data_IF_664531884037
#
_entry.id   IF_664531884037
#
_cell.length_a   1.000
_cell.length_b   1.000
_cell.length_c   1.000
_cell.angle_alpha   90.00
_cell.angle_beta   90.00
_cell.angle_gamma   90.00
#
_symmetry.space_group_name_H-M   'P 1'
#
loop_
_entity.id
_entity.type
_entity.pdbx_description
1 polymer ?
#
# COMPACT_ATOMS: atom_id res chain seq x y z
N UNK A 1 -11.53 10.21 -8.70
CA UNK A 1 -12.89 9.81 -8.64
C UNK A 1 -13.26 10.69 -7.69
N UNK A 2 -12.77 11.86 -6.85
CA UNK A 2 -13.66 13.34 -6.82
C UNK A 2 -14.61 13.96 -7.36
N UNK A 3 -13.85 14.08 -8.73
CA UNK A 3 -14.32 14.76 -9.71
C UNK A 3 -15.56 14.20 -10.18
N UNK A 4 -16.20 13.62 -10.23
CA UNK A 4 -17.72 12.76 -10.48
C UNK A 4 -18.67 12.15 -9.23
N UNK A 5 -18.04 12.49 -7.75
CA UNK A 5 -18.81 12.17 -7.08
C UNK A 5 -19.44 13.09 -5.58
N UNK A 6 -18.64 14.28 -5.86
CA UNK A 6 -19.67 15.55 -4.64
C UNK A 6 -19.05 15.00 -3.32
N UNK A 7 -18.73 15.76 -2.52
CA UNK A 7 -18.31 16.01 -1.36
C UNK A 7 -19.30 15.92 0.04
N UNK A 8 -19.15 14.67 0.29
CA UNK A 8 -19.84 14.17 1.43
C UNK A 8 -20.94 12.44 1.34
N UNK A 9 -19.81 11.59 0.73
CA UNK A 9 -20.25 10.44 0.71
C UNK A 9 -18.44 9.42 1.23
N UNK A 10 -19.44 8.45 2.65
CA UNK A 10 -18.42 7.55 2.62
C UNK A 10 -17.44 7.04 2.21
N UNK A 11 -17.17 7.37 1.28
CA UNK A 11 -16.06 6.68 0.41
C UNK A 11 -14.40 6.42 1.46
N UNK A 12 -14.41 7.01 2.61
CA UNK A 12 -13.77 7.03 3.59
C UNK A 12 -14.28 6.09 4.81
N UNK A 13 -13.29 5.29 5.00
CA UNK A 13 -14.00 4.68 6.52
C UNK A 13 -13.19 5.53 7.73
N UNK A 14 -13.69 6.14 8.66
CA UNK A 14 -13.21 6.50 9.52
C UNK A 14 -13.97 7.07 10.79
N UNK A 15 -13.59 6.28 12.08
CA UNK A 15 -13.84 5.76 13.14
C UNK A 15 -12.93 5.50 14.23
N UNK A 16 -13.65 5.50 15.41
CA UNK A 16 -13.37 4.66 16.61
C UNK A 16 -12.31 3.40 16.16
N UNK A 17 -11.13 3.37 17.07
CA UNK A 17 -10.29 2.34 17.05
C UNK A 17 -11.10 0.70 16.59
N UNK A 18 -12.67 1.00 17.14
CA UNK A 18 -13.30 -1.00 17.51
C UNK A 18 -14.11 -1.06 16.28
N UNK A 19 -13.96 0.43 15.41
CA UNK A 19 -14.56 -0.14 13.89
C UNK A 19 -13.49 -0.33 12.85
N UNK A 20 -12.56 0.10 12.94
CA UNK A 20 -11.45 -0.38 12.18
C UNK A 20 -10.02 -1.14 12.58
N UNK A 21 -10.42 -2.37 13.58
CA UNK A 21 -9.78 -3.11 13.58
C UNK A 21 -9.27 -4.59 12.90
N UNK A 22 -10.30 -4.54 11.94
CA UNK A 22 -9.77 -5.96 10.79
C UNK A 22 -9.09 -5.05 9.75
N UNK A 23 -9.24 -3.78 9.31
CA UNK A 23 -7.75 -2.97 8.56
C UNK A 23 -7.06 -2.66 8.96
N UNK A 24 -7.12 -2.85 10.48
CA UNK A 24 -5.47 -2.03 11.09
C UNK A 24 -5.07 -3.76 11.19
N UNK A 25 -5.58 -4.85 11.36
CA UNK A 25 -4.94 -6.26 11.17
C UNK A 25 -4.65 -6.54 9.89
N UNK A 26 -5.35 -6.23 8.75
CA UNK A 26 -4.94 -6.19 7.41
C UNK A 26 -3.59 -5.68 7.14
N UNK A 27 -3.41 -4.29 7.43
CA UNK A 27 -1.98 -3.59 7.49
C UNK A 27 -0.79 -4.34 8.32
N UNK A 28 -1.21 -4.26 9.40
CA UNK A 28 -0.36 -5.49 9.88
C UNK A 28 0.55 -6.47 9.43
N UNK A 29 -0.21 -7.54 8.68
CA UNK A 29 -0.39 -8.55 7.88
C UNK A 29 0.36 -8.29 6.72
N UNK A 30 -0.01 -7.30 6.05
CA UNK A 30 0.80 -6.71 4.65
C UNK A 30 2.38 -6.17 4.53
N UNK A 31 2.44 -5.29 6.19
CA UNK A 31 3.80 -4.94 6.49
C UNK A 31 4.60 -5.97 7.07
N UNK A 32 3.52 -7.04 7.41
CA UNK A 32 4.73 -8.13 8.13
C UNK A 32 5.20 -9.26 7.41
N UNK A 33 4.29 -9.25 5.93
CA UNK A 33 4.47 -10.56 4.93
C UNK A 33 5.25 -10.66 4.00
N UNK A 34 4.60 -8.95 3.53
CA UNK A 34 4.97 -8.65 2.39
C UNK A 34 6.19 -7.46 2.46
N UNK A 35 5.86 -6.19 3.31
CA UNK A 35 6.90 -5.34 3.57
C UNK A 35 7.81 -5.09 4.01
N UNK A 36 7.68 -6.30 5.18
CA UNK A 36 8.90 -6.55 5.75
C UNK A 36 10.46 -6.81 5.45
N UNK A 37 10.17 -7.78 4.02
CA UNK A 37 11.45 -8.16 3.40
C UNK A 37 11.84 -6.96 2.19
N UNK A 38 11.34 -6.05 1.80
CA UNK A 38 11.75 -5.20 1.34
C UNK A 38 12.29 -3.82 2.59
N UNK A 39 11.33 -3.72 3.08
CA UNK A 39 12.60 -2.89 4.05
C UNK A 39 13.67 -3.04 4.74
N UNK A 40 13.77 -4.43 4.73
CA UNK A 40 15.08 -4.74 5.10
C UNK A 40 16.12 -4.83 4.22
N UNK A 41 15.79 -4.82 3.26
CA UNK A 41 16.83 -5.07 2.13
C UNK A 41 17.13 -3.98 1.72
N UNK A 42 16.15 -2.69 1.67
CA UNK A 42 16.38 -1.33 1.75
C UNK A 42 17.60 -0.80 2.45
N UNK A 43 17.32 -0.98 3.80
CA UNK A 43 17.69 -0.72 5.32
C UNK A 43 18.86 -1.27 4.60
N UNK A 44 19.34 -2.35 4.65
CA UNK A 44 21.01 -3.23 3.84
C UNK A 44 21.50 -2.51 2.85
N UNK A 45 20.99 -1.91 2.03
CA UNK A 45 21.33 -1.43 0.68
C UNK A 45 21.90 -0.20 1.61
N UNK A 46 21.25 0.91 2.10
CA UNK A 46 21.66 2.15 2.94
C UNK A 46 22.82 2.12 4.13
N UNK A 47 22.89 0.92 4.52
CA UNK A 47 23.67 0.80 5.18
C UNK A 47 25.58 0.14 4.40
N UNK A 48 25.22 -1.01 3.76
CA UNK A 48 26.08 -1.67 3.12
C UNK A 48 26.47 -1.08 1.88
N UNK A 49 25.76 -0.67 1.10
CA UNK A 49 25.96 -0.39 -0.26
C UNK A 49 25.21 0.95 -1.24
N UNK A 50 25.58 1.56 0.22
CA UNK A 50 25.74 3.42 -0.35
C UNK A 50 24.33 3.95 -1.06
N UNK A 51 23.06 2.79 -0.58
CA UNK A 51 21.90 3.81 -1.05
C UNK A 51 21.58 5.23 -0.14
N UNK A 52 21.40 6.20 -1.19
CA UNK A 52 21.29 7.41 -0.19
C UNK A 52 19.79 7.92 -0.44
N UNK A 53 18.70 7.48 0.65
CA UNK A 53 17.58 8.08 0.67
C UNK A 53 16.70 9.47 0.44
N UNK A 54 17.73 10.53 0.26
CA UNK A 54 17.57 11.59 0.16
C UNK A 54 17.96 12.14 -1.25
N UNK A 55 18.42 10.84 -1.60
CA UNK A 55 18.95 11.49 -3.55
C UNK A 55 17.74 11.02 -4.22
N UNK A 56 17.25 12.16 -4.68
CA UNK A 56 15.99 11.42 -6.21
C UNK A 56 16.57 10.58 -7.44
N UNK A 57 17.80 10.72 -7.87
CA UNK A 57 18.45 9.78 -8.87
C UNK A 57 18.47 8.13 -7.89
N UNK A 58 18.78 8.07 -6.37
CA UNK A 58 18.42 6.41 -6.19
C UNK A 58 17.21 5.96 -6.07
N UNK A 59 16.64 6.91 -5.44
CA UNK A 59 14.74 6.68 -5.30
C UNK A 59 14.29 5.96 -6.63
N UNK A 60 14.58 7.09 -7.68
CA UNK A 60 14.62 6.36 -9.19
C UNK A 60 15.00 5.28 -9.77
N UNK A 61 15.98 4.83 -9.25
CA UNK A 61 17.00 3.45 -9.48
C UNK A 61 16.05 2.31 -8.98
N UNK A 62 15.76 2.50 -7.67
CA UNK A 62 14.92 1.37 -6.80
C UNK A 62 13.73 1.32 -7.20
N UNK A 63 13.16 2.48 -8.15
CA UNK A 63 11.61 2.28 -8.57
C UNK A 63 12.05 1.36 -10.08
N UNK A 64 12.84 1.55 -10.48
CA UNK A 64 12.93 1.52 -12.31
C UNK A 64 13.69 -0.13 -12.24
N UNK A 65 14.27 -0.27 -10.96
CA UNK A 65 14.59 -1.61 -10.31
C UNK A 65 13.67 -2.83 -10.47
N UNK A 66 13.29 -2.03 -9.71
CA UNK A 66 11.96 -3.36 -8.39
C UNK A 66 10.64 -3.06 -8.30
N UNK A 67 10.35 -1.96 -8.91
CA UNK A 67 8.42 -1.40 -8.38
C UNK A 67 8.12 -2.57 -9.73
N UNK A 68 8.38 -2.92 -10.83
CA UNK A 68 7.71 -3.97 -10.68
C UNK A 68 7.54 -5.77 -10.22
N UNK A 69 8.85 -5.37 -9.56
CA UNK A 69 9.03 -6.89 -8.42
C UNK A 69 8.17 -6.51 -7.27
N UNK A 70 8.23 -5.41 -6.63
CA UNK A 70 7.26 -5.69 -5.57
C UNK A 70 5.60 -5.50 -5.92
N UNK A 71 5.73 -4.67 -7.41
CA UNK A 71 4.11 -4.89 -7.74
C UNK A 71 3.29 -6.25 -7.67
N UNK A 72 4.66 -7.52 -8.22
CA UNK A 72 4.32 -8.43 -8.19
C UNK A 72 4.39 -9.43 -7.26
N UNK A 73 5.00 -8.78 -5.84
CA UNK A 73 5.04 -9.78 -4.83
C UNK A 73 3.61 -9.07 -3.91
N UNK A 74 3.12 -8.01 -4.34
CA UNK A 74 2.13 -7.70 -3.78
C UNK A 74 0.69 -8.04 -4.28
N UNK A 75 1.10 -8.66 -5.87
CA UNK A 75 -0.16 -9.51 -6.01
C UNK A 75 -0.24 -10.91 -5.65
N UNK A 76 1.36 -11.43 -5.47
CA UNK A 76 0.92 -12.78 -5.39
C UNK A 76 0.50 -13.01 -4.07
N UNK A 77 0.82 -12.05 -3.10
CA UNK A 77 0.34 -11.75 -1.18
C UNK A 77 -1.11 -11.68 -1.36
N UNK A 78 -1.74 -10.82 -2.05
CA UNK A 78 -3.10 -10.33 -2.25
C UNK A 78 -3.60 -11.84 -3.16
N UNK A 79 -3.27 -12.75 -3.81
CA UNK A 79 -3.68 -13.80 -4.36
C UNK A 79 -3.32 -14.73 -3.05
N UNK A 80 -2.37 -14.80 -2.49
CA UNK A 80 -2.49 -16.28 -1.22
C UNK A 80 -3.25 -15.41 -0.06
N UNK A 81 -3.66 -14.13 0.14
CA UNK A 81 -4.30 -13.65 1.56
C UNK A 81 -5.90 -13.75 0.85
N UNK A 82 -6.26 -13.61 -0.36
CA UNK A 82 -7.66 -13.98 -0.29
C UNK A 82 -8.04 -15.31 -0.72
N UNK A 83 -6.86 -16.45 -0.54
CA UNK A 83 -7.38 -17.63 -0.05
C UNK A 83 -6.86 -18.72 0.67
N UNK A 84 -6.51 -17.71 1.56
CA UNK A 84 -6.27 -18.19 3.32
C UNK A 84 -7.12 -18.54 4.47
N UNK A 85 -7.42 -19.53 4.57
CA UNK A 85 -8.72 -19.77 5.60
C UNK A 85 -8.85 -18.69 6.72
N UNK A 86 -9.63 -18.10 6.66
CA UNK A 86 -10.23 -17.18 8.03
C UNK A 86 -10.81 -17.88 9.13
N UNK A 87 -10.73 -18.18 10.31
CA UNK A 87 -11.42 -18.98 11.13
C UNK A 87 -12.34 -17.33 11.80
N UNK A 88 -13.13 -17.18 11.52
CA UNK A 88 -14.39 -16.25 12.69
C UNK A 88 -14.89 -17.33 13.34
N UNK A 89 -15.04 -16.28 14.91
CA UNK A 89 -16.28 -16.91 15.88
C UNK A 89 -17.43 -17.46 15.29
N UNK A 90 -17.63 -18.75 15.98
CA UNK A 90 -19.47 -18.85 15.15
C UNK A 90 -19.35 -19.50 13.44
N UNK A 91 -18.57 -19.24 12.90
CA UNK A 91 -18.46 -20.00 11.63
C UNK A 91 -17.69 -20.89 11.35
N UNK A 92 -17.71 -21.54 10.45
CA UNK A 92 -16.72 -22.50 9.32
C UNK A 92 -16.06 -21.93 8.84
N UNK A 93 -14.78 -22.24 9.24
CA UNK A 93 -12.93 -21.83 8.30
C UNK A 93 -13.58 -21.35 6.88
N UNK A 94 -14.00 -20.17 6.15
CA UNK A 94 -13.83 -19.97 4.68
C UNK A 94 -12.82 -18.65 4.48
N UNK A 95 -12.42 -19.04 3.49
CA UNK A 95 -11.57 -17.87 2.83
C UNK A 95 -12.12 -16.29 2.53
N UNK A 96 -11.38 -15.41 2.75
CA UNK A 96 -12.13 -14.48 1.92
C UNK A 96 -12.73 -14.45 0.42
N UNK A 97 -12.01 -14.80 -0.05
CA UNK A 97 -13.31 -14.88 -1.57
C UNK A 97 -14.19 -15.64 -1.16
N UNK A 98 -14.26 -16.82 -0.85
CA UNK A 98 -15.20 -17.75 -0.76
C UNK A 98 -16.45 -16.93 0.44
N UNK A 99 -15.89 -15.34 1.40
CA UNK A 99 -16.66 -15.08 2.42
C UNK A 99 -17.47 -13.96 1.00
N UNK A 100 -16.34 -13.52 0.23
CA UNK A 100 -16.76 -12.53 -0.58
C UNK A 100 -18.07 -12.98 -1.51
N UNK A 101 -18.00 -13.80 -2.50
CA UNK A 101 -18.55 -14.42 -2.92
C UNK A 101 -19.74 -15.06 -2.27
N UNK A 102 -19.93 -15.76 -1.62
CA UNK A 102 -21.09 -15.96 -0.58
C UNK A 102 -22.45 -14.54 -0.49
N UNK A 103 -21.05 -13.89 0.12
CA UNK A 103 -22.12 -12.40 0.13
C UNK A 103 -22.95 -12.02 -0.92
N UNK A 104 -22.08 -11.94 -1.76
CA UNK A 104 -22.58 -11.47 -3.35
C UNK A 104 -23.93 -12.09 -3.86
N UNK A 105 -23.77 -13.71 -3.42
CA UNK A 105 -24.83 -14.47 -3.63
C UNK A 105 -25.98 -13.88 -2.97
N UNK A 106 -25.81 -13.94 -1.46
CA UNK A 106 -27.25 -13.93 -0.53
C UNK A 106 -27.56 -12.85 -0.73
N UNK A 107 -26.73 -11.31 -0.57
CA UNK A 107 -27.13 -9.70 -0.47
C UNK A 107 -27.42 -9.29 -1.84
N UNK A 108 -26.96 -9.97 -2.62
CA UNK A 108 -26.84 -9.62 -4.41
C UNK A 108 -25.10 -8.32 -4.16
N UNK A 109 -25.73 -8.22 -5.80
CA UNK A 109 -24.24 -7.29 -5.62
C UNK A 109 -23.98 -5.56 -5.26
N UNK A 110 -23.51 -5.88 -3.90
CA UNK A 110 -22.49 -4.71 -3.20
C UNK A 110 -22.59 -3.67 -3.74
N UNK A 111 -22.92 -2.20 -4.07
CA UNK A 111 -22.65 -1.26 -4.64
C UNK A 111 -23.56 -0.89 -5.88
N UNK A 112 -24.00 -2.19 -7.21
CA UNK A 112 -24.59 -2.06 -8.16
C UNK A 112 -26.18 -1.74 -7.62
N UNK A 113 -26.80 -2.36 -6.79
CA UNK A 113 -28.23 -2.07 -6.14
C UNK A 113 -28.12 -0.78 -5.51
N UNK A 114 -26.95 0.04 -4.78
CA UNK A 114 -27.32 1.41 -4.44
C UNK A 114 -26.99 2.61 -5.69
N UNK A 115 -26.61 1.66 -6.58
CA UNK A 115 -26.18 2.67 -7.76
C UNK A 115 -27.61 2.76 -8.78
N UNK A 116 -28.59 1.74 -8.38
CA UNK A 116 -29.82 2.08 -9.16
C UNK A 116 -31.13 2.24 -8.17
N UNK A 117 -30.93 2.10 -6.72
CA UNK A 117 -31.66 2.40 -6.22
C UNK A 117 -31.63 3.66 -5.70
N UNK A 118 -32.57 4.50 -6.37
CA UNK A 118 -33.19 5.72 -5.34
C UNK A 118 -32.72 5.70 -3.90
N UNK A 119 -32.48 6.72 -3.85
CA UNK A 119 -31.48 6.94 -1.67
C UNK A 119 -32.69 6.11 -1.07
N UNK A 120 -32.49 5.10 -0.83
CA UNK A 120 -33.81 4.41 0.39
C UNK A 120 -32.70 5.06 1.43
N UNK A 121 -33.77 6.11 2.15
CA UNK A 121 -33.59 6.43 3.27
C UNK A 121 -34.12 5.65 4.13
N UNK A 122 -33.13 4.36 4.18
CA UNK A 122 -32.75 3.58 5.10
C UNK A 122 -32.94 4.63 6.08
N UNK A 123 -33.41 4.49 7.29
CA UNK A 123 -33.02 5.03 8.63
C UNK A 123 -32.06 3.73 9.30
N UNK A 124 -31.02 4.11 8.63
CA UNK A 124 -29.92 2.93 9.50
C UNK A 124 -30.07 3.60 11.00
N UNK A 125 -30.61 2.86 11.19
CA UNK A 125 -31.26 2.97 13.15
C UNK A 125 -29.69 3.62 13.80
N UNK A 126 -28.71 2.65 14.05
CA UNK A 126 -27.53 3.48 13.88
C UNK A 126 -26.34 3.50 13.38
N UNK A 127 -26.32 4.99 12.37
CA UNK A 127 -24.74 4.73 11.51
C UNK A 127 -23.79 4.87 12.26
N UNK A 128 -23.69 4.71 13.77
CA UNK A 128 -22.19 4.76 14.63
C UNK A 128 -22.10 2.88 15.16
N UNK A 129 -23.20 2.14 14.83
CA UNK A 129 -23.24 1.25 14.89
C UNK A 129 -22.20 0.17 13.17
N UNK A 130 -22.11 1.21 12.46
CA UNK A 130 -21.92 -0.21 11.08
C UNK A 130 -20.48 0.27 11.04
N UNK A 131 -19.97 -1.03 11.44
CA UNK A 131 -18.40 -1.46 10.77
C UNK A 131 -17.17 -1.99 12.72
N UNK A 132 -18.22 -1.85 13.14
CA UNK A 132 -18.12 -2.58 14.66
C UNK A 132 -18.14 -4.03 13.96
N UNK A 133 -16.94 -4.39 14.74
CA UNK A 133 -16.86 -6.04 14.85
C UNK A 133 -17.37 -6.10 16.35
N UNK A 134 -18.49 -6.58 16.66
CA UNK A 134 -19.48 -6.43 17.85
C UNK A 134 -19.13 -7.44 18.79
N UNK A 135 -18.18 -8.74 18.22
CA UNK A 135 -18.01 -9.41 18.53
C UNK A 135 -16.36 -9.49 19.00
N UNK A 136 -15.70 -8.23 19.17
CA UNK A 136 -14.38 -7.94 19.24
C UNK A 136 -14.68 -7.03 20.45
N UNK A 137 -15.70 -6.23 20.26
CA UNK A 137 -16.13 -5.02 21.15
C UNK A 137 -16.83 -5.97 22.25
N UNK A 138 -17.46 -7.17 22.14
CA UNK A 138 -17.90 -7.75 23.05
C UNK A 138 -16.78 -8.71 24.18
N UNK A 139 -15.32 -8.81 23.43
CA UNK A 139 -14.11 -9.29 24.27
C UNK A 139 -13.87 -8.34 25.21
N UNK A 140 -14.14 -8.93 27.03
CA UNK A 140 -13.62 -7.99 27.96
C UNK A 140 -12.42 -7.24 27.53
N UNK A 141 -11.31 -8.74 27.05
CA UNK A 141 -10.00 -8.28 27.48
C UNK A 141 -9.41 -7.76 26.54
N UNK A 142 -10.07 -7.43 25.09
CA UNK A 142 -9.47 -6.42 24.27
C UNK A 142 -10.24 -4.90 24.49
N UNK A 143 -11.37 -4.95 24.66
CA UNK A 143 -11.53 -3.84 25.12
C UNK A 143 -10.96 -2.82 26.43
N UNK A 144 -10.54 -3.65 27.43
CA UNK A 144 -9.84 -3.29 28.74
C UNK A 144 -8.45 -3.00 28.44
N UNK A 145 -7.91 -3.52 26.95
CA UNK A 145 -6.34 -2.93 26.64
C UNK A 145 -6.91 -1.91 25.18
N UNK A 146 -7.88 -1.49 25.06
CA UNK A 146 -8.67 -0.24 23.87
C UNK A 146 -8.21 0.98 24.49
N UNK A 147 -9.51 0.38 26.07
CA UNK A 147 -9.28 1.28 27.45
C UNK A 147 -8.21 2.07 28.03
N UNK A 148 -7.36 1.41 28.01
CA UNK A 148 -5.81 1.80 28.71
C UNK A 148 -4.99 2.56 27.62
N UNK A 149 -5.60 2.07 26.67
CA UNK A 149 -4.57 2.71 25.26
C UNK A 149 -5.42 4.02 24.61
N UNK A 150 -6.61 4.19 24.53
CA UNK A 150 -6.60 4.93 23.77
C UNK A 150 -8.10 5.83 24.40
N UNK A 151 -7.96 6.14 25.41
CA UNK A 151 -8.42 7.09 26.67
C UNK A 151 -9.38 8.07 26.11
N UNK A 152 -8.82 9.00 24.83
CA UNK A 152 -9.42 9.99 24.22
C UNK A 152 -10.80 9.97 23.32
N UNK A 153 -10.86 8.22 23.08
CA UNK A 153 -11.50 8.04 21.90
C UNK A 153 -13.44 7.58 22.42
N UNK A 154 -13.31 7.73 24.31
CA UNK A 154 -14.73 7.79 24.39
C UNK A 154 -15.37 8.88 25.23
N UNK A 155 -14.53 10.60 24.44
CA UNK A 155 -15.71 11.61 24.69
C UNK A 155 -16.88 11.95 24.16
N UNK A 156 -17.36 12.08 24.04
CA UNK A 156 -19.25 12.20 24.03
C UNK A 156 -19.14 13.12 22.76
N UNK A 157 -18.59 13.63 22.28
CA UNK A 157 -18.43 14.44 21.26
C UNK A 157 -17.67 13.24 19.76
N UNK A 158 -19.19 13.00 19.22
CA UNK A 158 -18.97 11.63 18.25
C UNK A 158 -17.76 12.00 17.17
N UNK A 159 -16.54 11.22 16.91
CA UNK A 159 -15.40 11.67 16.27
C UNK A 159 -15.43 11.53 14.75
N UNK A 160 -17.10 10.97 14.55
CA UNK A 160 -17.59 10.83 13.10
C UNK A 160 -18.84 11.83 12.67
N UNK A 161 -18.65 13.07 13.43
CA UNK A 161 -19.50 13.96 13.66
C UNK A 161 -18.77 15.42 11.99
N UNK A 162 -17.04 14.99 12.19
CA UNK A 162 -16.42 16.21 11.00
C UNK A 162 -15.80 15.05 10.89
N UNK A 163 -16.16 14.32 9.25
CA UNK A 163 -15.18 13.94 8.34
C UNK A 163 -14.61 15.00 7.51
N UNK A 164 -13.26 15.08 8.31
CA UNK A 164 -12.10 15.66 7.90
C UNK A 164 -12.22 16.41 6.40
N UNK A 165 -12.94 17.58 6.61
CA UNK A 165 -12.68 18.21 5.11
C UNK A 165 -12.07 17.87 3.77
N UNK A 166 -10.73 17.76 3.96
CA UNK A 166 -10.29 16.89 3.02
C UNK A 166 -9.32 15.51 3.00
N UNK A 167 -9.85 14.37 2.42
CA UNK A 167 -9.24 13.50 2.80
C UNK A 167 -7.23 13.91 2.70
N UNK A 168 -7.14 13.04 3.50
CA UNK A 168 -5.45 12.98 3.68
C UNK A 168 -5.09 12.61 2.32
N UNK A 169 -4.68 13.27 1.48
CA UNK A 169 -3.88 13.21 0.00
C UNK A 169 -2.40 13.36 0.27
N UNK A 170 -1.55 11.94 -0.02
CA UNK A 170 -0.45 12.35 0.22
C UNK A 170 -0.11 11.98 -1.41
N UNK A 171 0.45 13.18 -1.64
CA UNK A 171 0.71 13.16 -3.47
C UNK A 171 2.20 12.17 -3.02
N UNK A 172 2.12 10.98 -3.99
CA UNK A 172 2.74 10.36 -4.75
C UNK A 172 3.41 10.73 -5.88
N UNK A 173 4.25 11.25 -6.25
CA UNK A 173 4.95 11.90 -7.24
C UNK A 173 6.05 10.63 -7.80
N UNK A 174 5.77 10.18 -9.13
CA UNK A 174 7.11 9.30 -9.51
C UNK A 174 8.25 9.78 -9.54
N UNK A 175 9.30 9.55 -9.07
CA UNK A 175 10.67 10.29 -9.14
C UNK A 175 10.86 10.54 -10.42
N UNK A 176 11.09 11.52 -11.09
CA UNK A 176 11.56 11.99 -12.16
C UNK A 176 13.07 11.30 -12.91
N UNK A 177 13.10 10.45 -14.10
CA UNK A 177 13.77 10.04 -14.91
C UNK A 177 15.18 11.16 -15.24
N UNK A 178 16.32 11.00 -14.42
CA UNK A 178 17.48 11.99 -14.64
C UNK A 178 18.30 11.82 -16.08
N UNK A 179 17.43 10.19 -16.83
CA UNK A 179 18.16 10.09 -18.46
C UNK A 179 17.79 10.37 -19.40
N UNK A 180 18.09 10.96 -20.14
CA UNK A 180 17.85 10.76 -21.37
C UNK A 180 17.72 9.30 -22.64
N UNK A 181 17.01 9.70 -23.32
CA UNK A 181 16.37 8.02 -24.40
C UNK A 181 17.66 7.39 -24.20
N UNK A 182 18.61 7.75 -24.98
CA UNK A 182 20.00 7.29 -24.84
C UNK A 182 20.69 6.59 -23.80
N UNK A 183 20.81 7.13 -22.70
CA UNK A 183 21.33 6.39 -21.76
C UNK A 183 20.56 6.08 -20.86
N UNK A 184 19.26 6.00 -21.18
CA UNK A 184 17.98 4.85 -20.57
C UNK A 184 18.50 3.21 -21.34
N UNK A 185 18.73 3.54 -22.75
CA UNK A 185 18.57 2.55 -23.89
C UNK A 185 19.93 1.86 -23.30
N UNK A 186 21.29 2.14 -23.30
CA UNK A 186 22.56 2.10 -22.45
C UNK A 186 22.17 1.50 -21.09
N UNK A 187 21.73 2.06 -20.06
CA UNK A 187 21.34 1.35 -19.07
C UNK A 187 20.74 -0.09 -19.03
N UNK A 188 19.53 -0.21 -19.60
CA UNK A 188 18.62 -1.11 -20.39
C UNK A 188 19.68 -2.57 -20.56
N UNK A 189 20.42 -2.07 -21.46
CA UNK A 189 20.76 -2.94 -22.37
C UNK A 189 21.78 -3.47 -21.67
N UNK A 190 23.24 -2.86 -20.84
CA UNK A 190 24.48 -3.28 -19.79
C UNK A 190 23.59 -3.76 -18.81
N UNK A 191 22.24 -3.40 -18.13
CA UNK A 191 22.22 -3.96 -17.13
C UNK A 191 21.88 -5.73 -17.27
N UNK A 192 20.54 -5.81 -18.10
CA UNK A 192 20.50 -7.03 -19.19
C UNK A 192 21.28 -8.10 -19.40
N UNK A 193 22.64 -7.65 -19.58
CA UNK A 193 24.41 -8.45 -20.37
C UNK A 193 24.65 -8.97 -18.78
N UNK A 194 24.33 -7.93 -18.14
CA UNK A 194 25.74 -8.34 -17.17
C UNK A 194 24.54 -8.60 -15.33
N UNK A 195 23.51 -8.75 -15.36
CA UNK A 195 23.21 -9.00 -14.23
C UNK A 195 21.58 -9.95 -14.57
N UNK A 196 21.13 -10.64 -13.60
CA UNK A 196 19.90 -11.44 -13.74
C UNK A 196 19.10 -10.30 -12.84
N UNK A 197 18.15 -10.09 -13.89
CA UNK A 197 17.06 -9.05 -13.19
C UNK A 197 15.79 -9.66 -12.72
N UNK A 198 15.51 -11.20 -13.40
CA UNK A 198 14.93 -12.10 -13.37
C UNK A 198 14.58 -13.24 -11.85
N UNK A 199 15.64 -12.45 -11.40
CA UNK A 199 15.99 -13.46 -10.32
C UNK A 199 15.16 -12.51 -8.65
N UNK A 200 14.54 -13.60 -8.17
CA UNK A 200 13.47 -12.73 -7.35
C UNK A 200 13.89 -13.25 -5.81
N UNK A 201 15.47 -13.57 -5.59
CA UNK A 201 16.02 -14.58 -4.44
C UNK A 201 16.60 -12.78 -3.78
N UNK A 202 15.99 -11.97 -2.54
CA UNK A 202 16.41 -11.10 -2.05
C UNK A 202 18.45 -11.09 -1.83
N UNK A 203 18.50 -11.91 -1.20
CA UNK A 203 20.18 -12.01 -1.60
C UNK A 203 21.17 -11.86 -2.73
N UNK A 204 20.54 -11.26 -4.24
CA UNK A 204 21.15 -11.64 -4.95
C UNK A 204 20.48 -10.36 -5.22
N UNK A 205 20.10 -9.75 -5.12
CA UNK A 205 19.35 -8.61 -5.57
C UNK A 205 20.54 -6.82 -4.98
N UNK A 206 21.48 -7.24 -4.07
CA UNK A 206 22.62 -5.86 -3.84
C UNK A 206 23.44 -6.15 -5.08
N UNK A 207 23.93 -7.55 -5.57
CA UNK A 207 24.73 -7.49 -6.83
C UNK A 207 23.98 -6.31 -7.76
N UNK A 208 22.79 -6.47 -8.18
CA UNK A 208 22.02 -5.67 -9.29
C UNK A 208 22.19 -4.57 -9.26
N UNK A 209 21.79 -4.30 -7.53
CA UNK A 209 22.36 -2.71 -7.57
C UNK A 209 23.73 -2.00 -7.15
N UNK A 210 24.74 -3.13 -6.70
CA UNK A 210 25.87 -2.21 -6.97
C UNK A 210 26.50 -2.00 -8.67
N UNK A 211 25.47 -3.09 -9.30
CA UNK A 211 26.19 -2.76 -10.99
C UNK A 211 25.46 -1.62 -11.24
N UNK A 212 24.00 -1.31 -10.76
CA UNK A 212 23.35 -0.60 -11.73
C UNK A 212 23.65 0.96 -10.76
N UNK A 213 23.61 1.09 -9.83
CA UNK A 213 24.57 2.72 -9.35
C UNK A 213 25.59 2.83 -9.43
N UNK A 214 27.01 2.12 -10.22
CA UNK A 214 27.95 2.21 -10.74
C UNK A 214 27.83 3.20 -12.54
N UNK A 215 27.14 2.36 -12.80
CA UNK A 215 26.52 2.29 -13.82
C UNK A 215 25.75 4.10 -14.33
N UNK A 216 24.60 4.35 -13.37
CA UNK A 216 24.25 5.44 -13.16
C UNK A 216 25.10 6.50 -13.08
N UNK A 217 26.08 6.21 -12.17
CA UNK A 217 26.70 7.26 -12.00
C UNK A 217 27.80 7.60 -13.27
N UNK A 218 28.75 6.75 -13.59
CA UNK A 218 29.29 6.73 -15.37
C UNK A 218 28.59 7.47 -15.96
N UNK A 219 27.15 7.25 -16.09
CA UNK A 219 26.43 8.00 -16.99
C UNK A 219 25.92 9.30 -16.92
N UNK A 220 25.39 9.36 -15.56
CA UNK A 220 25.22 10.35 -15.07
C UNK A 220 26.57 11.73 -15.52
N UNK A 221 27.47 11.45 -15.11
CA UNK A 221 28.84 12.19 -15.52
C UNK A 221 28.80 12.33 -17.10
N UNK A 222 28.93 11.24 -17.90
CA UNK A 222 29.18 11.46 -19.35
C UNK A 222 28.05 12.52 -19.87
N UNK A 223 26.82 12.49 -19.41
CA UNK A 223 25.78 12.99 -19.75
C UNK A 223 26.23 14.72 -18.79
N UNK A 224 26.29 15.05 -18.03
CA UNK A 224 26.59 16.13 -17.67
C UNK A 224 27.63 16.86 -18.20
N UNK A 225 28.78 15.96 -19.06
CA UNK A 225 29.85 16.37 -19.29
C UNK A 225 29.62 17.11 -20.49
N UNK A 226 28.81 16.11 -21.77
CA UNK A 226 28.26 16.23 -23.01
C UNK A 226 27.36 17.77 -22.89
N UNK A 227 26.76 18.38 -22.21
CA UNK A 227 25.95 19.21 -21.64
C UNK A 227 26.57 20.40 -21.46
N UNK A 228 27.74 20.18 -20.65
CA UNK A 228 28.89 21.66 -20.58
C UNK A 228 29.70 22.19 -21.90
N UNK A 229 29.62 21.13 -22.86
CA UNK A 229 30.82 21.37 -23.98
C UNK A 229 29.44 22.09 -24.92
N UNK A 230 28.13 22.49 -24.81
CA UNK A 230 27.41 23.28 -25.77
C UNK A 230 26.71 24.74 -24.98
N UNK A 231 27.84 25.56 -24.60
CA UNK A 231 27.50 26.87 -24.47
C UNK A 231 28.78 27.82 -24.92
N UNK A 232 27.94 27.91 -26.17
CA UNK A 232 28.60 29.58 -27.30
C UNK A 232 28.10 30.69 -27.06
#
# INVERSE_FOLDING_TARGET
MLAHRGTGWGSYIFGRSVHNTRIERLWFDVTHDFGQKWKDFFLDLEVHYGLNPTNRHHLWLIHYLWLPSINQDAQDWMGMWNSHRMTLPRSSPRTPREMFRSSMIADGPRGIAELMARPIDDDVDDLNAFGIDWEVADDPTYMSHILEQNPEEWDEENPFSSAPPKPTHVPVEPPECPFNTESLEILSSTLADRVDLSDRRMEMRWVVWEEAISLCDYLLRTQNAGSEDVQF
#
